data_IF_494855611842
#
_entry.id   IF_494855611842
#
_cell.length_a   1.000
_cell.length_b   1.000
_cell.length_c   1.000
_cell.angle_alpha   90.00
_cell.angle_beta   90.00
_cell.angle_gamma   90.00
#
_symmetry.space_group_name_H-M   'P 1'
#
loop_
_entity.id
_entity.type
_entity.pdbx_description
1 polymer ?
#
# COMPACT_ATOMS: atom_id res chain seq x y z
N UNK A 1 -5.64 -13.19 7.87
CA UNK A 1 -4.36 -12.45 7.61
C UNK A 1 -3.46 -13.09 7.20
N UNK A 2 -3.62 -14.69 7.89
CA UNK A 2 -2.56 -15.94 7.32
C UNK A 2 -2.12 -15.59 5.54
N UNK A 3 -2.90 -15.64 4.90
CA UNK A 3 -3.15 -15.70 3.45
C UNK A 3 -2.07 -14.81 2.80
N UNK A 4 -2.49 -13.47 3.11
CA UNK A 4 -1.52 -12.50 2.82
C UNK A 4 -0.13 -12.41 2.85
N UNK A 5 -0.05 -12.85 4.70
CA UNK A 5 1.66 -13.22 5.02
C UNK A 5 1.95 -14.07 4.43
N UNK A 6 1.80 -15.23 4.05
CA UNK A 6 2.42 -16.38 3.03
C UNK A 6 2.68 -15.95 1.57
N UNK A 7 1.64 -15.28 1.09
CA UNK A 7 1.83 -14.82 -0.21
C UNK A 7 2.94 -13.79 -0.56
N UNK A 8 3.23 -13.21 0.60
CA UNK A 8 3.92 -11.91 0.46
C UNK A 8 5.36 -12.21 1.15
N UNK A 9 5.53 -13.63 1.39
CA UNK A 9 6.99 -14.46 1.77
C UNK A 9 7.98 -14.71 0.81
N UNK A 10 9.05 -14.25 1.00
CA UNK A 10 10.45 -14.32 -0.27
C UNK A 10 10.02 -13.71 -1.72
N UNK A 11 9.65 -12.12 -1.06
CA UNK A 11 9.26 -10.96 -2.21
C UNK A 11 10.12 -9.91 -0.91
N UNK A 12 10.95 -9.08 -2.22
CA UNK A 12 11.50 -7.83 -2.00
C UNK A 12 10.84 -6.83 -2.45
N UNK A 13 9.65 -6.80 -2.97
CA UNK A 13 8.49 -5.52 -2.57
C UNK A 13 7.06 -6.47 -3.07
N UNK A 14 6.28 -5.61 -2.36
CA UNK A 14 5.43 -5.74 -3.01
C UNK A 14 4.31 -4.24 -3.42
N UNK A 15 3.59 -3.82 -4.68
CA UNK A 15 3.27 -3.15 -4.70
C UNK A 15 1.90 -3.36 -5.06
N UNK A 16 0.87 -2.52 -4.08
CA UNK A 16 -0.56 -2.27 -4.01
C UNK A 16 -0.99 -1.71 -5.26
N UNK A 17 -1.79 -2.39 -6.33
CA UNK A 17 -2.86 -1.54 -7.82
C UNK A 17 -4.09 -1.54 -7.50
N UNK A 18 -4.35 -1.65 -6.13
CA UNK A 18 -5.96 -1.38 -5.50
C UNK A 18 -6.63 -0.21 -6.04
N UNK A 19 -7.84 -0.31 -7.04
CA UNK A 19 -8.29 0.58 -7.25
C UNK A 19 -9.51 1.46 -5.85
N UNK A 20 -10.11 2.62 -6.34
CA UNK A 20 -10.74 2.97 -4.78
C UNK A 20 -11.50 1.91 -3.76
N UNK A 21 -12.20 1.04 -4.94
CA UNK A 21 -13.16 -0.02 -3.74
C UNK A 21 -12.43 -0.88 -3.01
N UNK A 22 -11.00 -0.88 -3.14
CA UNK A 22 -9.80 -1.77 -2.24
C UNK A 22 -9.08 -1.33 -1.57
N UNK A 23 -9.41 0.06 -1.28
CA UNK A 23 -8.30 1.21 -0.40
C UNK A 23 -8.18 0.63 1.03
N UNK A 24 -9.45 0.26 1.46
CA UNK A 24 -9.73 0.27 2.87
C UNK A 24 -9.11 -1.04 3.47
N UNK A 25 -8.54 -1.90 2.75
CA UNK A 25 -7.72 -3.19 2.49
C UNK A 25 -6.13 -2.89 2.78
N UNK A 26 -5.75 -1.66 2.52
CA UNK A 26 -4.10 -1.07 2.24
C UNK A 26 -3.35 -1.28 3.72
N UNK A 27 -4.13 -0.74 4.84
CA UNK A 27 -3.45 -1.23 5.71
C UNK A 27 -3.16 -2.78 6.16
N UNK A 28 -4.26 -3.47 6.04
CA UNK A 28 -4.13 -5.16 6.32
C UNK A 28 -2.86 -5.38 5.58
N UNK A 29 -2.57 -4.82 4.16
CA UNK A 29 -1.93 -5.39 3.21
C UNK A 29 -0.41 -5.37 3.74
N UNK A 30 -0.55 -3.89 4.29
CA UNK A 30 1.25 -3.02 4.70
C UNK A 30 1.27 -4.09 6.09
N UNK A 31 0.53 -4.21 6.81
CA UNK A 31 0.54 -5.53 8.27
C UNK A 31 1.25 -6.77 7.97
N UNK A 32 0.78 -7.06 6.83
CA UNK A 32 0.99 -8.54 6.43
C UNK A 32 2.60 -8.33 5.80
N UNK A 33 3.01 -7.16 4.56
CA UNK A 33 4.26 -6.97 4.29
C UNK A 33 5.71 -6.88 5.38
N UNK A 34 5.07 -6.31 6.40
CA UNK A 34 5.53 -5.82 7.36
C UNK A 34 5.97 -7.22 7.94
N UNK A 35 5.19 -8.33 8.68
CA UNK A 35 5.14 -9.43 9.51
C UNK A 35 6.01 -10.01 8.09
N UNK A 36 5.71 -10.28 7.25
CA UNK A 36 6.15 -11.25 5.81
C UNK A 36 7.70 -11.01 5.32
N UNK A 37 8.31 -10.13 5.98
CA UNK A 37 9.78 -9.41 5.93
C UNK A 37 10.03 -8.96 4.61
N UNK A 38 8.78 -8.38 3.87
CA UNK A 38 9.29 -7.18 2.58
C UNK A 38 10.13 -6.16 2.98
N UNK A 39 10.65 -5.83 1.85
CA UNK A 39 11.63 -4.43 2.49
C UNK A 39 11.26 -3.45 1.92
N UNK A 40 10.32 -3.51 0.60
CA UNK A 40 9.31 -2.07 0.26
C UNK A 40 8.06 -2.34 0.16
N UNK A 41 7.24 -1.55 0.00
CA UNK A 41 5.22 -2.00 0.00
C UNK A 41 5.28 -0.35 -0.63
N UNK A 42 5.31 -0.53 -1.74
CA UNK A 42 4.67 0.81 -2.61
C UNK A 42 2.79 0.47 -2.83
N UNK A 43 2.48 1.71 -1.98
CA UNK A 43 0.74 1.88 -2.24
C UNK A 43 -0.30 2.04 -2.98
N UNK A 44 -1.08 1.80 -3.40
CA UNK A 44 -2.30 2.56 -4.29
C UNK A 44 -2.06 4.32 -4.20
N UNK A 45 -0.94 5.15 -4.62
CA UNK A 45 -0.90 6.06 -4.62
C UNK A 45 -0.62 6.94 -6.24
N UNK A 46 -1.22 6.11 -7.02
CA UNK A 46 -0.53 6.30 -8.46
C UNK A 46 -1.18 7.71 -9.15
N UNK A 47 -1.44 8.59 -8.35
CA UNK A 47 -2.32 9.51 -8.67
C UNK A 47 -1.77 11.42 -8.46
N UNK A 48 -2.31 12.14 -7.64
CA UNK A 48 -1.61 13.48 -7.93
C UNK A 48 -1.15 13.27 -6.32
N UNK A 49 0.17 14.31 -6.33
CA UNK A 49 0.80 14.24 -4.65
C UNK A 49 -0.25 14.68 -4.17
N UNK A 50 -0.80 13.99 -2.77
CA UNK A 50 -1.74 14.24 -1.54
C UNK A 50 -1.13 15.18 -0.73
N UNK A 51 0.48 15.12 -0.69
CA UNK A 51 1.07 16.40 0.10
C UNK A 51 1.23 17.76 -0.59
N UNK A 52 0.70 17.61 -1.90
CA UNK A 52 1.20 19.27 -2.52
C UNK A 52 0.50 20.40 -1.53
N UNK A 53 1.26 21.42 -1.70
CA UNK A 53 0.35 22.52 -1.14
C UNK A 53 -0.67 23.43 -2.16
N UNK A 54 -0.71 23.02 -3.34
CA UNK A 54 -1.46 23.16 -4.51
C UNK A 54 -2.82 22.12 -4.20
N UNK A 55 -2.81 21.31 -3.33
CA UNK A 55 -4.01 20.24 -3.28
C UNK A 55 -4.67 20.91 -2.09
N UNK A 56 -4.29 21.93 -1.51
CA UNK A 56 -4.61 22.60 -0.13
C UNK A 56 -4.96 23.93 -0.60
N UNK A 57 -4.94 24.53 -1.24
CA UNK A 57 -4.74 25.91 -1.55
C UNK A 57 -5.96 26.68 -2.19
N UNK A 58 -6.81 25.47 -2.04
CA UNK A 58 -8.40 26.02 -2.68
C UNK A 58 -9.53 25.05 -1.37
N UNK A 59 -9.10 24.82 -0.26
CA UNK A 59 -9.83 24.00 0.67
C UNK A 59 -9.81 25.41 1.93
#
# INVERSE_FOLDING_TARGET
MTSLIEAFKGHDAVVSALGAGGLDNEIRMIDAAVTAGVKHFIPSQFGSNTQSKKAWEDK
#
